data_IF_579318209799
#
_entry.id   IF_579318209799
#
_cell.length_a   1.000
_cell.length_b   1.000
_cell.length_c   1.000
_cell.angle_alpha   90.00
_cell.angle_beta   90.00
_cell.angle_gamma   90.00
#
_symmetry.space_group_name_H-M   'P 1'
#
loop_
_entity.id
_entity.type
_entity.pdbx_description
1 polymer ?
#
# COMPACT_ATOMS: atom_id res chain seq x y z
N UNK A 1 29.58 -2.45 -6.09
CA UNK A 1 28.27 -2.25 -6.07
C UNK A 1 27.72 -3.44 -5.02
N UNK A 2 27.68 -2.98 -3.57
CA UNK A 2 27.41 -3.78 -2.52
C UNK A 2 26.48 -2.74 -1.60
N UNK A 3 25.48 -2.64 -2.29
CA UNK A 3 24.81 -1.45 -1.73
C UNK A 3 24.07 -1.49 -0.22
N UNK A 4 22.93 -3.10 -0.61
CA UNK A 4 22.48 -3.93 0.18
C UNK A 4 22.80 -5.05 -0.12
N UNK A 5 22.07 -5.60 1.74
CA UNK A 5 22.10 -7.62 1.55
C UNK A 5 20.47 -7.50 1.23
N UNK A 6 20.46 -8.10 -0.18
CA UNK A 6 19.20 -8.89 -0.40
C UNK A 6 18.83 -10.00 0.47
N UNK A 7 18.00 -10.03 0.79
CA UNK A 7 16.82 -11.01 1.60
C UNK A 7 15.87 -12.02 0.94
N UNK A 8 16.05 -13.29 0.70
CA UNK A 8 14.77 -14.05 0.13
C UNK A 8 13.77 -13.94 0.51
N UNK A 9 12.83 -13.09 0.75
CA UNK A 9 11.04 -12.96 1.58
C UNK A 9 10.50 -12.60 0.23
N UNK A 10 9.35 -12.52 0.50
CA UNK A 10 7.71 -12.06 -0.45
C UNK A 10 7.83 -10.94 0.40
N UNK A 11 7.82 -9.78 -0.08
CA UNK A 11 7.76 -8.25 -0.13
C UNK A 11 6.35 -7.88 0.30
N UNK A 12 5.07 -8.68 0.19
CA UNK A 12 3.81 -8.81 -0.17
C UNK A 12 3.29 -9.34 1.46
N UNK A 13 4.29 -10.32 2.00
CA UNK A 13 4.33 -10.77 3.34
C UNK A 13 4.26 -10.15 4.56
N UNK A 14 3.09 -9.50 4.88
CA UNK A 14 3.31 -8.49 5.95
C UNK A 14 4.43 -9.38 7.48
N UNK A 15 4.09 -10.54 7.49
CA UNK A 15 4.94 -11.35 8.13
C UNK A 15 6.25 -11.26 8.22
N UNK A 16 6.81 -11.70 6.97
CA UNK A 16 7.64 -12.53 6.46
C UNK A 16 8.45 -11.01 6.71
N UNK A 17 8.20 -9.84 6.43
CA UNK A 17 8.83 -8.45 6.28
C UNK A 17 9.08 -7.85 7.80
N UNK A 18 7.94 -8.11 8.95
CA UNK A 18 7.95 -7.53 9.93
C UNK A 18 8.83 -8.96 10.82
N UNK A 19 9.21 -9.83 10.59
CA UNK A 19 9.71 -11.24 10.73
C UNK A 19 10.96 -10.73 10.61
N UNK A 20 11.78 -10.37 9.32
CA UNK A 20 13.12 -9.82 9.17
C UNK A 20 13.85 -8.41 9.52
N UNK A 21 12.59 -7.38 9.68
CA UNK A 21 12.48 -6.42 10.42
C UNK A 21 13.52 -6.46 12.00
N UNK A 22 12.76 -7.75 12.41
CA UNK A 22 13.07 -7.96 13.96
C UNK A 22 14.39 -8.60 14.04
N UNK A 23 15.18 -9.74 13.32
CA UNK A 23 16.13 -10.34 12.89
C UNK A 23 17.07 -9.36 12.50
N UNK A 24 17.34 -8.17 12.10
CA UNK A 24 18.23 -8.09 11.47
C UNK A 24 17.85 -6.67 12.93
N UNK A 25 16.95 -6.26 13.61
CA UNK A 25 17.25 -5.38 14.27
C UNK A 25 16.98 -4.16 13.76
N UNK A 26 16.38 -3.56 12.71
CA UNK A 26 16.06 -2.39 12.04
C UNK A 26 15.28 -1.73 12.81
N UNK A 27 15.78 -0.70 12.74
CA UNK A 27 15.31 0.30 13.29
C UNK A 27 13.89 1.18 12.71
N UNK A 28 14.29 1.14 11.40
CA UNK A 28 12.95 1.74 10.28
C UNK A 28 13.06 0.61 9.69
N UNK A 29 11.52 0.04 8.34
CA UNK A 29 11.32 0.11 7.36
C UNK A 29 11.13 0.73 6.45
N UNK A 30 11.57 0.99 5.38
CA UNK A 30 10.40 1.98 4.62
C UNK A 30 10.02 0.90 3.11
N UNK A 31 8.87 1.00 2.98
CA UNK A 31 8.25 0.24 1.93
C UNK A 31 8.16 0.99 0.51
N UNK A 32 8.69 0.58 -0.75
CA UNK A 32 8.90 1.11 -1.60
C UNK A 32 7.56 0.96 -2.89
N UNK A 33 7.43 -0.48 -3.20
CA UNK A 33 6.42 -0.71 -3.76
C UNK A 33 4.92 -0.63 -3.21
N UNK A 34 4.18 -0.45 -4.05
CA UNK A 34 2.61 -0.31 -3.84
C UNK A 34 1.40 -1.19 -3.54
N UNK A 35 2.12 -2.55 -4.27
CA UNK A 35 1.58 -3.43 -3.83
C UNK A 35 1.68 -3.71 -2.00
N UNK A 36 3.05 -3.89 -1.77
CA UNK A 36 3.03 -4.24 -0.41
C UNK A 36 2.43 -3.51 0.67
N UNK A 37 2.07 -2.20 0.17
CA UNK A 37 1.46 -1.22 0.94
C UNK A 37 0.10 -1.61 0.85
N UNK A 38 -0.85 -1.69 -0.05
CA UNK A 38 -2.12 -2.20 -0.25
C UNK A 38 -2.53 -3.62 0.17
N UNK A 39 -1.22 -4.39 0.30
CA UNK A 39 -1.52 -5.64 1.40
C UNK A 39 -1.27 -5.58 2.90
N UNK A 40 -1.18 -4.07 2.95
CA UNK A 40 -0.93 -4.15 4.95
C UNK A 40 0.17 -4.80 5.55
N UNK A 41 1.54 -4.60 4.65
CA UNK A 41 2.98 -4.65 5.09
C UNK A 41 3.52 -3.75 5.98
N UNK A 42 2.92 -2.52 5.89
CA UNK A 42 3.21 -1.30 6.58
C UNK A 42 2.43 -1.37 7.90
N UNK A 43 1.21 -2.02 7.90
CA UNK A 43 0.49 -2.20 9.70
C UNK A 43 1.17 -3.28 10.03
N UNK A 44 1.41 -4.41 9.85
CA UNK A 44 2.20 -5.52 10.14
C UNK A 44 3.47 -5.12 10.65
N UNK A 45 4.16 -4.49 9.99
CA UNK A 45 5.46 -4.16 10.29
C UNK A 45 5.14 -2.96 12.08
N UNK A 46 4.43 -2.41 11.59
CA UNK A 46 4.09 -1.45 12.95
C UNK A 46 3.50 -2.13 14.41
N UNK A 47 2.57 -2.93 13.72
CA UNK A 47 2.13 -4.08 14.65
C UNK A 47 3.27 -4.28 15.61
N UNK A 48 4.32 -4.85 14.43
CA UNK A 48 5.64 -5.94 15.30
C UNK A 48 6.50 -4.60 15.58
N UNK A 49 6.02 -3.55 16.30
CA UNK A 49 6.57 -2.40 16.91
C UNK A 49 8.01 -1.75 16.47
N UNK A 50 7.85 -2.25 15.22
CA UNK A 50 9.30 -1.43 14.22
C UNK A 50 8.71 -0.03 13.59
N UNK A 51 9.42 0.83 13.09
CA UNK A 51 9.09 2.67 12.75
C UNK A 51 9.12 2.22 11.26
N UNK A 52 7.98 2.62 10.67
CA UNK A 52 7.55 2.11 8.83
C UNK A 52 7.38 3.61 8.37
N UNK A 53 7.91 3.53 7.38
CA UNK A 53 7.54 4.61 6.40
C UNK A 53 6.67 4.08 5.17
N UNK A 54 5.23 4.19 5.31
CA UNK A 54 4.39 3.89 4.29
C UNK A 54 3.45 3.83 4.55
N UNK A 55 2.25 4.16 3.57
CA UNK A 55 0.65 3.80 4.41
C UNK A 55 -0.11 3.19 5.05
N UNK A 56 -1.00 3.02 5.71
CA UNK A 56 -1.82 1.89 6.35
C UNK A 56 -2.27 1.49 4.73
N UNK A 57 -2.63 0.48 5.23
CA UNK A 57 -3.52 -0.69 3.95
C UNK A 57 -4.91 0.14 3.41
N UNK A 58 -5.31 0.82 4.32
CA UNK A 58 -6.62 1.60 4.30
C UNK A 58 -6.38 2.79 3.50
N UNK A 59 -5.07 3.11 3.88
CA UNK A 59 -4.81 4.58 3.10
C UNK A 59 -4.62 4.47 1.97
N UNK A 60 -3.30 3.50 1.66
CA UNK A 60 -2.89 3.00 0.57
C UNK A 60 -3.84 2.34 -0.64
N UNK A 61 -5.22 2.23 -0.14
CA UNK A 61 -6.22 2.19 -1.14
C UNK A 61 -6.89 3.57 -2.12
N UNK A 62 -5.99 4.57 -1.97
CA UNK A 62 -6.34 5.36 -2.72
C UNK A 62 -5.21 5.62 -3.97
N UNK A 63 -4.82 5.25 -3.42
CA UNK A 63 -3.54 4.62 -5.21
C UNK A 63 -4.20 3.45 -5.59
N UNK A 64 -4.87 2.47 -4.49
CA UNK A 64 -5.06 0.74 -5.41
C UNK A 64 -6.22 0.87 -5.97
N UNK A 65 -7.45 2.09 -5.65
CA UNK A 65 -8.40 1.65 -6.25
C UNK A 65 -9.13 2.65 -6.51
N UNK A 66 -8.80 3.46 -8.17
CA UNK A 66 -9.45 4.41 -9.01
C UNK A 66 -10.55 4.75 -8.20
N UNK A 67 -11.44 3.75 -7.83
CA UNK A 67 -13.57 4.02 -7.88
C UNK A 67 -13.05 4.64 -6.42
N UNK A 68 -12.41 4.22 -5.29
CA UNK A 68 -12.21 4.99 -3.60
C UNK A 68 -11.71 6.24 -4.29
N UNK A 69 -10.47 6.33 -4.71
CA UNK A 69 -10.07 7.80 -4.99
C UNK A 69 -11.16 8.15 -5.24
N UNK A 70 -11.68 8.08 -6.35
CA UNK A 70 -13.27 9.32 -7.08
C UNK A 70 -13.84 9.49 -5.91
N UNK A 71 -14.25 8.58 -5.41
CA UNK A 71 -15.01 8.47 -3.73
C UNK A 71 -14.52 9.89 -2.86
N UNK A 72 -13.17 9.51 -2.36
CA UNK A 72 -12.64 10.61 -1.38
C UNK A 72 -12.16 12.29 -1.84
N UNK A 73 -12.03 12.04 -3.34
CA UNK A 73 -11.96 13.52 -4.04
C UNK A 73 -13.34 14.25 -3.96
N UNK A 74 -14.26 13.20 -4.67
CA UNK A 74 -15.54 14.05 -4.61
C UNK A 74 -15.97 14.58 -3.11
N UNK A 75 -16.22 13.64 -2.13
CA UNK A 75 -16.40 13.99 -0.97
C UNK A 75 -15.46 15.32 -0.67
N UNK A 76 -14.32 15.35 -0.51
CA UNK A 76 -13.01 16.55 -0.33
C UNK A 76 -13.40 17.63 -1.18
N UNK A 77 -14.31 17.71 -2.27
CA UNK A 77 -14.43 18.74 -3.57
C UNK A 77 -12.47 18.46 -3.96
N UNK A 78 -11.90 18.05 -4.23
CA UNK A 78 -11.06 17.85 -5.06
C UNK A 78 -10.97 18.01 -6.53
N UNK A 79 -10.53 18.65 -7.02
CA UNK A 79 -10.43 18.78 -8.56
C UNK A 79 -10.05 17.27 -9.27
N UNK A 80 -10.78 16.82 -9.90
CA UNK A 80 -10.05 15.65 -10.86
C UNK A 80 -11.31 15.53 -12.15
N UNK A 81 -11.11 14.90 -13.26
CA UNK A 81 -11.99 14.66 -14.05
C UNK A 81 -13.17 13.51 -13.51
N UNK A 82 -14.41 14.11 -13.80
CA UNK A 82 -15.39 13.47 -13.91
C UNK A 82 -15.26 11.56 -14.27
N UNK A 83 -15.97 10.46 -13.11
CA UNK A 83 -15.56 9.47 -13.65
C UNK A 83 -16.44 8.59 -13.60
N UNK A 84 -17.17 7.63 -13.85
CA UNK A 84 -18.48 6.79 -13.53
C UNK A 84 -17.49 5.54 -13.41
N UNK A 85 -18.18 4.75 -12.14
CA UNK A 85 -17.76 3.11 -11.95
C UNK A 85 -19.07 2.30 -12.90
N UNK A 86 -17.90 1.85 -13.67
CA UNK A 86 -19.13 0.77 -14.29
C UNK A 86 -18.68 -0.99 -13.76
N UNK A 87 -19.64 -1.76 -13.82
CA UNK A 87 -19.43 -3.16 -13.61
C UNK A 87 -19.90 -4.09 -14.59
N UNK A 88 -20.59 -3.31 -15.60
CA UNK A 88 -20.90 -4.43 -16.66
C UNK A 88 -20.75 -3.38 -17.82
N UNK A 89 -20.44 -4.07 -18.98
CA UNK A 89 -20.13 -3.48 -20.58
C UNK A 89 -21.22 -2.75 -21.13
N UNK A 90 -22.54 -2.73 -20.78
CA UNK A 90 -23.61 -1.74 -21.00
C UNK A 90 -23.67 -0.66 -19.97
N UNK A 91 -23.35 -0.57 -18.98
CA UNK A 91 -23.22 0.48 -18.15
C UNK A 91 -22.28 1.39 -18.87
N UNK A 92 -20.84 0.76 -19.28
CA UNK A 92 -20.03 1.50 -19.71
C UNK A 92 -19.75 2.20 -21.06
N UNK A 93 -20.77 1.44 -22.13
CA UNK A 93 -21.31 2.39 -23.42
C UNK A 93 -22.58 3.27 -23.28
N UNK A 94 -22.96 3.65 -21.81
CA UNK A 94 -24.03 4.20 -21.88
C UNK A 94 -23.91 5.83 -21.58
#
# INVERSE_FOLDING_TARGET
ADEATVHPIDADDGDAVAGLARRLGADLVVIGPEAPLVAGVADAVRAAGVACFGPSAHAARLEGSKAFAKEVMAAANVPTAMAVVCTTHAEAEA
#
